data_IF_882140126274
#
_entry.id   IF_882140126274
#
_cell.length_a   1.000
_cell.length_b   1.000
_cell.length_c   1.000
_cell.angle_alpha   90.00
_cell.angle_beta   90.00
_cell.angle_gamma   90.00
#
_symmetry.space_group_name_H-M   'P 1'
#
loop_
_entity.id
_entity.type
_entity.pdbx_description
1 polymer ?
#
# COMPACT_ATOMS: atom_id res chain seq x y z
N UNK A 1 -19.85 14.42 7.71
CA UNK A 1 -20.20 13.25 8.65
C UNK A 1 -18.32 13.24 8.67
N UNK A 2 -17.69 12.81 10.10
CA UNK A 2 -16.10 13.03 10.96
C UNK A 2 -15.93 12.17 10.33
N UNK A 3 -15.09 11.76 9.19
CA UNK A 3 -14.40 10.83 9.16
C UNK A 3 -13.41 10.76 10.53
N UNK A 4 -13.64 9.56 11.53
CA UNK A 4 -12.68 8.80 12.28
C UNK A 4 -11.71 8.43 11.74
N UNK A 5 -10.46 9.51 11.84
CA UNK A 5 -9.48 9.65 11.26
C UNK A 5 -8.40 8.10 12.04
N UNK A 6 -7.64 7.57 11.23
CA UNK A 6 -6.96 5.97 11.76
C UNK A 6 -6.14 6.80 12.44
N UNK A 7 -5.79 5.78 13.83
CA UNK A 7 -5.17 6.78 14.92
C UNK A 7 -3.55 6.14 14.42
N UNK A 8 -3.10 6.73 13.66
CA UNK A 8 -1.95 6.56 13.40
C UNK A 8 -0.52 5.93 14.48
N UNK A 9 -0.84 6.15 15.52
CA UNK A 9 0.14 6.29 16.65
C UNK A 9 0.01 5.24 16.55
N UNK A 10 -0.63 3.84 16.12
CA UNK A 10 -1.01 2.44 16.49
C UNK A 10 -0.71 1.93 15.40
N UNK A 11 -0.10 2.32 13.76
CA UNK A 11 0.61 1.83 12.65
C UNK A 11 1.99 1.56 13.24
N UNK A 12 2.11 0.35 13.01
CA UNK A 12 3.33 -0.39 12.92
C UNK A 12 4.23 -0.61 11.37
N UNK A 13 5.38 -0.29 11.29
CA UNK A 13 5.71 -0.73 10.13
C UNK A 13 7.21 -1.72 10.07
N UNK A 14 7.17 -2.60 9.09
CA UNK A 14 7.76 -4.08 9.42
C UNK A 14 8.80 -4.16 8.59
N UNK A 15 10.19 -3.82 8.66
CA UNK A 15 10.98 -4.07 7.26
C UNK A 15 11.16 -5.95 7.05
N UNK A 16 10.54 -6.04 5.72
CA UNK A 16 10.58 -7.70 5.80
C UNK A 16 11.85 -8.06 5.09
N UNK A 17 12.25 -7.31 3.60
CA UNK A 17 13.24 -7.52 3.11
C UNK A 17 14.39 -6.42 2.09
N UNK A 18 14.98 -6.80 2.27
CA UNK A 18 16.13 -5.59 1.56
C UNK A 18 16.13 -4.60 1.74
N UNK A 19 15.59 -4.04 3.12
CA UNK A 19 15.45 -2.97 3.33
C UNK A 19 15.69 -3.19 5.66
N UNK A 20 16.12 -2.01 5.99
CA UNK A 20 16.05 -1.40 7.46
C UNK A 20 15.36 -0.26 7.47
N UNK A 21 14.68 -0.44 8.81
CA UNK A 21 13.41 0.42 9.25
C UNK A 21 15.04 1.75 9.76
N UNK A 22 14.57 2.87 9.40
CA UNK A 22 15.53 3.88 10.30
C UNK A 22 14.58 4.76 11.08
N UNK A 23 14.89 6.11 10.60
CA UNK A 23 13.90 6.72 11.45
C UNK A 23 12.77 7.03 10.80
N UNK A 24 11.48 6.55 12.41
CA UNK A 24 9.49 7.05 11.92
C UNK A 24 9.23 8.14 12.64
N UNK A 25 8.85 9.26 12.22
CA UNK A 25 7.83 10.16 12.61
C UNK A 25 7.05 10.42 11.99
N UNK A 26 6.08 10.94 13.41
CA UNK A 26 4.76 10.63 12.83
C UNK A 26 4.16 11.89 13.70
N UNK A 27 3.25 12.60 13.19
CA UNK A 27 2.75 13.63 13.04
C UNK A 27 0.66 13.25 12.89
N UNK A 28 0.66 12.97 14.36
CA UNK A 28 -1.07 12.80 14.48
C UNK A 28 -1.79 13.78 14.42
N UNK A 29 -1.41 15.52 14.55
CA UNK A 29 -2.68 16.12 14.06
C UNK A 29 -2.77 16.37 12.64
N UNK A 30 -2.08 15.87 11.57
CA UNK A 30 -2.31 15.55 9.89
C UNK A 30 -2.37 14.33 9.59
N UNK A 31 -2.51 13.39 10.56
CA UNK A 31 -2.73 11.68 10.86
C UNK A 31 -1.39 11.07 9.22
N UNK A 32 0.01 11.68 9.55
CA UNK A 32 1.20 11.48 8.37
C UNK A 32 2.48 10.75 9.46
N UNK A 33 2.75 9.80 8.85
CA UNK A 33 3.82 9.01 9.11
C UNK A 33 4.90 8.83 8.03
N UNK A 34 5.95 9.69 8.29
CA UNK A 34 7.07 9.49 7.01
C UNK A 34 7.97 8.18 8.28
N UNK A 35 8.86 6.95 7.07
CA UNK A 35 9.69 6.48 7.85
C UNK A 35 10.75 6.02 6.88
N UNK A 36 12.03 6.42 7.44
CA UNK A 36 13.15 5.84 6.76
C UNK A 36 13.64 4.30 6.04
N UNK A 37 13.54 4.11 4.74
CA UNK A 37 13.96 2.10 4.53
C UNK A 37 15.11 2.95 4.10
N UNK A 38 16.55 2.33 4.81
CA UNK A 38 17.94 2.14 4.49
C UNK A 38 17.99 0.65 3.82
N UNK A 39 18.89 0.98 2.66
CA UNK A 39 19.42 0.17 2.04
C UNK A 39 20.69 -0.29 3.10
N UNK A 40 21.14 -1.46 2.56
CA UNK A 40 22.42 -2.47 3.58
C UNK A 40 23.85 -1.63 2.21
N UNK A 41 23.69 -1.54 1.42
CA UNK A 41 24.50 -0.80 0.61
C UNK A 41 23.92 0.64 -0.60
N UNK A 42 24.69 1.31 -1.09
CA UNK A 42 24.80 1.84 -1.54
C UNK A 42 24.32 1.06 -3.42
N UNK A 43 23.55 2.23 -4.17
CA UNK A 43 23.03 1.39 -5.22
C UNK A 43 23.44 2.28 -6.30
N UNK A 44 24.37 2.11 -7.64
CA UNK A 44 25.08 2.00 -8.51
C UNK A 44 23.79 1.80 -9.57
N UNK A 45 24.08 3.29 -10.61
CA UNK A 45 23.12 3.11 -11.95
C UNK A 45 22.90 2.27 -12.47
N UNK A 46 21.62 1.68 -12.77
CA UNK A 46 21.14 0.19 -13.66
C UNK A 46 21.08 -1.03 -12.16
N UNK A 47 21.58 -1.01 -10.95
CA UNK A 47 20.97 -2.01 -9.90
C UNK A 47 20.04 -2.05 -9.97
N UNK A 48 19.54 -3.19 -9.28
CA UNK A 48 18.08 -3.49 -8.92
C UNK A 48 18.39 -3.74 -7.37
N UNK A 49 17.56 -3.51 -6.78
CA UNK A 49 17.07 -4.00 -5.52
C UNK A 49 15.83 -4.78 -5.64
N UNK A 50 15.58 -5.72 -4.35
CA UNK A 50 14.49 -5.89 -4.37
C UNK A 50 13.87 -5.70 -2.62
N UNK A 51 13.14 -4.61 -2.40
CA UNK A 51 12.77 -4.76 -0.69
C UNK A 51 10.98 -4.74 -0.41
N UNK A 52 10.88 -5.42 0.63
CA UNK A 52 9.37 -5.69 1.32
C UNK A 52 9.32 -5.05 3.01
N UNK A 53 8.37 -4.43 2.74
CA UNK A 53 7.84 -3.11 3.89
C UNK A 53 6.41 -3.57 3.76
N UNK A 54 5.50 -4.03 5.29
CA UNK A 54 4.78 -4.80 5.77
C UNK A 54 4.43 -3.39 6.69
N UNK A 55 2.86 -2.77 6.71
CA UNK A 55 2.47 -1.74 7.12
C UNK A 55 1.21 -2.30 8.04
N UNK A 56 1.00 -2.59 9.55
CA UNK A 56 0.32 -3.14 10.45
C UNK A 56 -0.65 -1.44 10.50
N UNK A 57 -1.81 -1.49 10.00
CA UNK A 57 -2.83 -0.75 10.18
C UNK A 57 -4.10 -1.00 11.26
N UNK A 58 -3.54 -0.66 12.41
CA UNK A 58 -4.59 -1.14 13.30
C UNK A 58 -5.52 -0.27 13.55
N UNK A 59 -7.12 -0.01 13.49
CA UNK A 59 -7.71 1.07 13.98
C UNK A 59 -9.31 0.50 13.29
N UNK A 60 -10.68 1.33 14.23
CA UNK A 60 -11.99 0.44 14.13
C UNK A 60 -12.73 1.16 12.63
N UNK A 61 -11.73 1.76 12.03
CA UNK A 61 -12.02 2.15 10.34
C UNK A 61 -11.93 1.51 9.61
N UNK A 62 -12.88 1.18 8.96
CA UNK A 62 -12.91 -0.04 8.21
C UNK A 62 -12.34 1.16 6.55
N UNK A 63 -11.24 0.85 6.61
CA UNK A 63 -10.19 1.33 5.22
C UNK A 63 -10.86 0.61 3.93
N UNK A 64 -11.27 1.93 2.51
CA UNK A 64 -11.61 0.66 1.93
C UNK A 64 -10.94 1.13 0.32
N UNK A 65 -9.68 2.19 0.88
CA UNK A 65 -8.59 1.39 -0.44
C UNK A 65 -7.01 1.50 0.67
N UNK A 66 -6.06 0.98 -0.35
CA UNK A 66 -4.52 0.82 -0.26
C UNK A 66 -3.80 1.32 -1.17
N UNK A 67 -2.94 2.48 -1.58
CA UNK A 67 -2.56 2.74 -2.73
C UNK A 67 -0.78 2.71 -2.60
N UNK A 68 0.37 2.81 -3.28
CA UNK A 68 1.29 3.26 -3.61
C UNK A 68 1.64 3.76 -5.03
N UNK A 69 2.01 5.56 -4.69
CA UNK A 69 2.54 6.28 -5.26
C UNK A 69 4.09 6.24 -5.74
N UNK A 70 4.04 5.85 -7.16
CA UNK A 70 5.41 5.53 -7.92
C UNK A 70 5.47 6.93 -8.71
N UNK A 71 6.50 7.32 -8.27
CA UNK A 71 7.20 8.95 -8.85
C UNK A 71 7.75 8.81 -10.29
N UNK A 72 8.29 7.26 -10.85
CA UNK A 72 9.08 7.09 -11.51
C UNK A 72 8.62 5.59 -12.06
N UNK A 73 8.85 4.87 -13.35
CA UNK A 73 8.93 3.63 -13.28
C UNK A 73 9.99 2.92 -12.97
N UNK A 74 9.49 1.97 -12.37
CA UNK A 74 9.66 0.91 -11.71
C UNK A 74 9.70 -0.55 -11.91
N UNK A 75 10.51 -1.32 -11.76
CA UNK A 75 10.99 -2.39 -13.05
C UNK A 75 9.46 -3.71 -12.56
N UNK A 76 9.43 -3.38 -10.85
CA UNK A 76 8.28 -4.87 -10.45
C UNK A 76 7.57 -4.03 -9.22
N UNK A 77 6.51 -3.67 -9.22
CA UNK A 77 5.61 -3.52 -8.14
C UNK A 77 4.60 -4.37 -8.01
N UNK A 78 4.61 -4.83 -6.35
CA UNK A 78 3.32 -5.98 -5.40
C UNK A 78 3.14 -5.04 -4.70
N UNK A 79 2.04 -4.77 -4.66
CA UNK A 79 0.75 -4.33 -3.26
C UNK A 79 -0.01 -5.76 -2.82
N UNK A 80 -0.04 -5.83 -2.05
CA UNK A 80 -0.84 -7.04 -1.53
C UNK A 80 -1.57 -6.31 -0.14
N UNK A 81 -2.42 -7.07 -0.08
CA UNK A 81 -4.03 -6.37 0.81
C UNK A 81 -4.16 -7.70 1.75
N UNK A 82 -3.85 -8.08 3.20
CA UNK A 82 -4.40 -9.27 3.76
C UNK A 82 -5.68 -8.48 4.95
N UNK A 83 -6.92 -9.61 4.77
CA UNK A 83 -8.18 -8.90 5.31
C UNK A 83 -8.14 -9.96 6.47
N UNK A 84 -8.47 -9.47 7.22
CA UNK A 84 -9.32 -10.45 8.95
C UNK A 84 -10.22 -11.35 8.00
N UNK A 85 -10.13 -13.03 8.26
CA UNK A 85 -11.03 -13.80 7.63
C UNK A 85 -12.13 -13.63 7.88
N UNK A 86 -12.51 -12.77 9.50
CA UNK A 86 -13.36 -12.95 9.73
C UNK A 86 -14.52 -12.04 9.59
N UNK A 87 -14.38 -11.11 8.85
CA UNK A 87 -14.57 -9.84 7.77
C UNK A 87 -14.15 -9.45 6.76
N UNK A 88 -14.58 -10.53 5.38
CA UNK A 88 -14.11 -10.13 4.33
C UNK A 88 -14.96 -9.14 3.45
N UNK A 89 -14.29 -8.47 2.46
CA UNK A 89 -14.58 -7.25 1.40
C UNK A 89 -15.60 -8.22 0.77
N UNK A 90 -16.44 -7.24 0.47
CA UNK A 90 -17.41 -7.98 -0.76
C UNK A 90 -17.16 -8.04 -2.07
N UNK A 91 -16.40 -7.13 -2.55
CA UNK A 91 -15.50 -6.80 -3.45
C UNK A 91 -14.03 -6.29 -3.56
N UNK A 92 -13.11 -6.70 -4.64
CA UNK A 92 -11.85 -5.89 -4.47
C UNK A 92 -11.72 -5.63 -5.89
N UNK A 93 -11.06 -4.76 -6.23
CA UNK A 93 -11.03 -4.10 -7.48
C UNK A 93 -9.42 -3.26 -7.76
N UNK A 94 -8.54 -3.56 -8.67
CA UNK A 94 -7.29 -2.82 -8.82
C UNK A 94 -7.48 -1.28 -9.13
N UNK A 95 -6.62 -0.45 -9.15
CA UNK A 95 -7.09 0.68 -9.99
C UNK A 95 -5.30 1.27 -10.54
N UNK A 96 -5.14 1.80 -11.47
CA UNK A 96 -4.23 2.96 -11.39
C UNK A 96 -5.26 4.29 -12.00
N UNK A 97 -4.09 5.04 -11.31
CA UNK A 97 -4.03 6.94 -11.54
C UNK A 97 -2.98 7.62 -12.14
N UNK A 98 -3.38 8.12 -13.12
CA UNK A 98 -2.17 8.59 -13.64
C UNK A 98 -1.19 9.65 -12.77
N UNK A 99 -2.18 10.88 -11.86
CA UNK A 99 -2.19 11.61 -11.21
C UNK A 99 -2.99 12.04 -10.28
N UNK A 100 -2.83 12.40 -9.02
CA UNK A 100 -3.71 12.40 -7.85
C UNK A 100 -5.47 12.82 -8.22
N UNK A 101 -5.19 13.60 -9.10
CA UNK A 101 -6.87 14.27 -9.52
C UNK A 101 -7.37 13.80 -10.78
N UNK A 102 -6.61 12.85 -11.70
CA UNK A 102 -7.08 12.08 -12.69
C UNK A 102 -7.68 11.03 -12.09
N UNK A 103 -8.95 10.60 -13.30
CA UNK A 103 -10.19 9.26 -13.04
C UNK A 103 -8.64 7.81 -12.85
N UNK A 104 -9.30 6.93 -11.91
CA UNK A 104 -8.94 5.92 -11.77
C UNK A 104 -9.30 4.98 -13.38
N UNK A 105 -8.16 4.60 -13.60
CA UNK A 105 -7.96 3.96 -14.93
C UNK A 105 -7.81 2.11 -14.43
N UNK A 106 -7.93 1.14 -15.85
CA UNK A 106 -7.29 0.07 -15.10
C UNK A 106 -8.33 -0.90 -13.79
N UNK A 107 -9.44 -0.59 -13.98
CA UNK A 107 -10.39 -1.65 -12.85
C UNK A 107 -10.86 -2.53 -13.80
N UNK A 108 -9.89 -3.88 -12.44
CA UNK A 108 -9.78 -5.10 -12.61
C UNK A 108 -10.52 -5.52 -11.36
N UNK A 109 -11.15 -6.21 -11.68
CA UNK A 109 -11.84 -7.11 -10.02
C UNK A 109 -10.71 -8.01 -9.79
N UNK A 110 -10.32 -8.17 -8.76
CA UNK A 110 -8.99 -9.03 -8.15
C UNK A 110 -9.86 -9.76 -6.86
N UNK A 111 -9.35 -11.40 -7.52
CA UNK A 111 -9.75 -12.50 -6.86
C UNK A 111 -8.75 -12.42 -5.25
N UNK A 112 -9.99 -12.90 -4.45
CA UNK A 112 -9.13 -13.33 -2.78
C UNK A 112 -8.28 -14.39 -2.88
N UNK A 113 -7.18 -14.68 -3.09
CA UNK A 113 -5.33 -15.63 -2.91
C UNK A 113 -6.47 -16.28 -1.35
N UNK A 114 -5.96 -17.30 -1.26
CA UNK A 114 -6.04 -18.20 0.18
C UNK A 114 -7.17 -17.30 1.07
N UNK A 115 -8.58 -17.29 0.36
CA UNK A 115 -9.50 -16.11 1.02
C UNK A 115 -9.83 -15.16 1.67
N UNK A 116 -7.97 -14.40 1.57
CA UNK A 116 -8.26 -13.83 2.23
C UNK A 116 -7.08 -12.27 1.76
N UNK A 117 -6.51 -12.68 0.96
CA UNK A 117 -5.78 -12.09 0.19
C UNK A 117 -5.64 -11.22 -1.01
N UNK A 118 -5.74 -9.99 -1.46
CA UNK A 118 -6.09 -8.99 -2.90
C UNK A 118 -4.53 -8.97 -3.19
N UNK A 119 -3.86 -9.24 -4.23
CA UNK A 119 -2.75 -8.91 -4.96
C UNK A 119 -2.77 -8.54 -6.20
N UNK A 120 -2.39 -7.01 -6.27
CA UNK A 120 -1.85 -6.59 -7.55
C UNK A 120 -0.26 -6.27 -8.11
N UNK A 121 -0.39 -6.86 -9.09
CA UNK A 121 1.42 -6.71 -9.59
C UNK A 121 1.04 -5.53 -11.25
N UNK A 122 2.33 -5.22 -10.90
CA UNK A 122 2.93 -4.11 -12.18
C UNK A 122 4.33 -4.51 -12.55
N UNK A 123 4.34 -4.94 -13.71
CA UNK A 123 5.89 -5.04 -14.60
C UNK A 123 5.66 -4.66 -15.94
N UNK A 124 6.14 -3.48 -16.08
CA UNK A 124 6.96 -2.40 -15.71
C UNK A 124 5.75 -1.64 -15.02
N UNK A 125 5.84 -0.99 -13.65
CA UNK A 125 4.81 -0.12 -13.33
C UNK A 125 4.84 1.57 -13.39
N UNK A 126 3.73 1.87 -14.21
CA UNK A 126 4.18 3.83 -14.61
C UNK A 126 4.54 4.17 -13.59
N UNK A 127 5.09 5.60 -13.64
CA UNK A 127 4.83 6.63 -12.54
C UNK A 127 3.33 6.89 -12.50
N UNK A 128 2.53 6.85 -11.43
CA UNK A 128 1.49 7.24 -11.12
C UNK A 128 1.38 6.12 -9.61
N UNK A 129 -0.08 6.25 -9.47
CA UNK A 129 -0.03 6.17 -8.49
C UNK A 129 -1.40 4.55 -8.16
N UNK A 130 -0.66 3.25 -8.23
CA UNK A 130 -1.38 1.88 -7.68
C UNK A 130 -2.07 1.30 -6.67
N UNK A 131 -3.12 0.96 -7.06
CA UNK A 131 -4.33 0.58 -5.70
C UNK A 131 -4.58 -0.41 -5.82
N UNK A 132 -5.81 -0.68 -4.78
CA UNK A 132 -6.36 -1.67 -4.82
C UNK A 132 -7.75 -1.10 -3.66
N UNK A 133 -9.18 -0.62 -4.09
CA UNK A 133 -10.08 -0.70 -3.75
C UNK A 133 -10.94 -1.88 -3.25
N UNK A 134 -11.75 -1.95 -2.19
CA UNK A 134 -12.88 -2.98 -1.75
C UNK A 134 -13.91 -2.38 -1.29
N UNK A 135 -15.29 -2.83 -0.80
CA UNK A 135 -16.07 -2.62 0.02
C UNK A 135 -16.16 -3.92 0.49
N UNK A 136 -16.99 -3.16 1.62
CA UNK A 136 -17.43 -3.99 2.65
C UNK A 136 -18.99 -4.50 2.63
N UNK A 137 -19.08 -5.64 3.12
CA UNK A 137 -20.61 -6.10 3.49
C UNK A 137 -21.25 -5.43 3.99
N UNK A 138 -22.41 -4.61 3.74
CA UNK A 138 -23.65 -3.81 4.73
C UNK A 138 -23.82 -4.62 5.38
#
# INVERSE_FOLDING_TARGET
MSEKNSDISQTSIHPVRGTRLGRVLRDTETNLIAAQLLFDRTLDRGELIVHEVEFNLPGDTLAQDYFHWVTHEVTLLTVEVTFDRAYRPSTTTSFFRPRSQAPDTCCHELRLDHGDRAVLVQQPASAGIHGIRWEWPG
#
